data_IF_045187091794
#
_entry.id   IF_045187091794
#
_cell.length_a   1.000
_cell.length_b   1.000
_cell.length_c   1.000
_cell.angle_alpha   90.00
_cell.angle_beta   90.00
_cell.angle_gamma   90.00
#
_symmetry.space_group_name_H-M   'P 1'
#
loop_
_entity.id
_entity.type
_entity.pdbx_description
1 polymer ?
#
# COMPACT_ATOMS: atom_id res chain seq x y z
N UNK A 1 -9.27 -13.89 -15.78
CA UNK A 1 -8.18 -12.98 -16.45
C UNK A 1 -7.93 -12.34 -15.43
N UNK A 2 -6.86 -12.00 -14.82
CA UNK A 2 -6.07 -11.20 -13.72
C UNK A 2 -6.97 -9.43 -14.09
N UNK A 3 -7.72 -8.83 -13.37
CA UNK A 3 -8.51 -7.63 -13.30
C UNK A 3 -7.15 -6.28 -12.87
N UNK A 4 -6.08 -6.56 -13.58
CA UNK A 4 -4.66 -5.23 -12.89
C UNK A 4 -5.09 -4.10 -12.78
N UNK A 5 -4.66 -3.43 -11.69
CA UNK A 5 -5.03 -1.80 -11.32
C UNK A 5 -3.56 -0.99 -11.82
N UNK A 6 -4.25 -0.29 -12.45
CA UNK A 6 -2.77 1.08 -12.80
C UNK A 6 -3.10 2.30 -12.81
N UNK A 7 -2.32 2.72 -11.88
CA UNK A 7 -2.75 4.29 -11.94
C UNK A 7 -2.27 5.06 -13.11
N UNK A 8 -2.94 6.38 -13.17
CA UNK A 8 -2.57 7.21 -14.40
C UNK A 8 -1.45 7.84 -14.12
N UNK A 9 -0.70 8.24 -15.29
CA UNK A 9 0.19 9.25 -15.34
C UNK A 9 0.19 10.30 -14.36
N UNK A 10 -0.98 10.94 -13.89
CA UNK A 10 -1.31 12.34 -13.18
C UNK A 10 -1.20 12.16 -11.84
N UNK A 11 -1.81 10.30 -11.42
CA UNK A 11 -0.96 10.10 -10.09
C UNK A 11 -0.35 9.40 -9.89
N UNK A 12 0.58 8.99 -10.44
CA UNK A 12 2.01 8.40 -10.77
C UNK A 12 3.29 9.68 -10.45
N UNK A 13 2.59 11.28 -11.18
CA UNK A 13 3.34 12.17 -10.76
C UNK A 13 3.31 12.92 -9.93
N UNK A 14 1.97 12.43 -9.03
CA UNK A 14 1.38 13.70 -7.97
C UNK A 14 1.92 12.72 -6.95
N UNK A 15 1.81 11.30 -6.63
CA UNK A 15 2.28 10.68 -5.70
C UNK A 15 3.97 10.40 -5.82
N UNK A 16 4.40 10.47 -6.51
CA UNK A 16 6.18 10.78 -6.96
C UNK A 16 6.32 11.86 -6.21
N UNK A 17 6.16 12.73 -6.90
CA UNK A 17 6.29 14.33 -5.43
C UNK A 17 6.07 14.37 -4.18
N UNK A 18 4.92 13.86 -3.78
CA UNK A 18 4.46 13.30 -2.38
C UNK A 18 5.99 12.76 -1.88
N UNK A 19 6.02 11.66 -1.86
CA UNK A 19 6.86 10.52 -1.98
C UNK A 19 7.96 11.19 -1.60
N UNK A 20 8.97 11.66 -2.69
CA UNK A 20 10.01 12.29 -2.32
C UNK A 20 10.08 13.41 -1.76
N UNK A 21 9.04 14.24 -1.75
CA UNK A 21 8.99 15.87 -1.04
C UNK A 21 8.82 15.75 0.23
N UNK A 22 7.59 14.87 0.95
CA UNK A 22 6.98 14.98 2.15
C UNK A 22 7.72 13.92 2.78
N UNK A 23 7.78 12.55 2.53
CA UNK A 23 8.42 11.08 3.10
C UNK A 23 9.70 10.77 2.78
N UNK A 24 10.68 12.25 2.12
CA UNK A 24 11.83 12.24 2.05
C UNK A 24 12.51 10.92 1.58
N UNK A 25 11.78 10.24 0.51
CA UNK A 25 11.88 9.01 -0.01
C UNK A 25 12.96 8.82 -1.32
N UNK A 26 14.09 8.29 -1.33
CA UNK A 26 15.09 8.35 -2.30
C UNK A 26 13.83 8.28 -4.04
N UNK A 27 14.68 8.20 -5.07
CA UNK A 27 13.65 8.02 -6.97
C UNK A 27 13.56 6.66 -6.30
N UNK A 28 14.28 5.54 -6.58
CA UNK A 28 14.67 4.21 -6.51
C UNK A 28 13.17 3.44 -5.73
N UNK A 29 13.29 3.84 -4.72
CA UNK A 29 11.66 3.36 -3.06
C UNK A 29 10.46 4.09 -3.84
N UNK A 30 10.64 5.51 -4.27
CA UNK A 30 9.39 5.81 -4.77
C UNK A 30 8.84 5.19 -5.65
N UNK A 31 9.54 4.72 -6.94
CA UNK A 31 9.31 4.27 -8.03
C UNK A 31 8.71 2.80 -7.62
N UNK A 32 9.49 1.98 -6.73
CA UNK A 32 8.86 0.77 -6.15
C UNK A 32 8.40 0.98 -5.33
N UNK A 33 7.46 1.94 -4.91
CA UNK A 33 6.47 1.77 -3.54
C UNK A 33 4.97 2.27 -4.48
N UNK A 34 5.75 2.72 -5.48
CA UNK A 34 3.97 2.89 -6.77
C UNK A 34 4.14 1.87 -7.48
N UNK A 35 4.66 0.96 -7.53
CA UNK A 35 4.24 -0.59 -8.38
C UNK A 35 3.86 -1.31 -7.04
N UNK A 36 4.51 -1.72 -6.26
CA UNK A 36 4.10 -1.90 -5.39
C UNK A 36 2.11 -1.98 -4.50
N UNK A 37 1.94 -0.03 -4.91
CA UNK A 37 0.63 0.20 -4.76
C UNK A 37 -0.14 -0.04 -5.93
N UNK A 38 0.02 -0.28 -7.40
CA UNK A 38 -0.46 -0.66 -7.98
C UNK A 38 -0.53 -2.77 -7.61
N UNK A 39 -0.31 -3.29 -7.26
CA UNK A 39 0.16 -4.73 -6.56
C UNK A 39 -1.49 -4.71 -5.72
N UNK A 40 -0.86 -4.12 -4.65
CA UNK A 40 -2.13 -3.73 -3.60
C UNK A 40 -3.18 -3.68 -3.90
N UNK A 41 -3.42 -2.62 -4.49
CA UNK A 41 -5.07 -2.18 -5.62
C UNK A 41 -5.09 -3.61 -6.21
N UNK A 42 -4.51 -3.88 -7.21
CA UNK A 42 -5.16 -5.16 -7.88
C UNK A 42 -5.39 -6.71 -6.80
N UNK A 43 -4.32 -6.78 -5.87
CA UNK A 43 -5.22 -7.54 -5.05
C UNK A 43 -6.72 -7.00 -4.17
N UNK A 44 -6.66 -5.90 -3.94
CA UNK A 44 -7.67 -5.56 -3.34
C UNK A 44 -9.00 -5.35 -4.17
N UNK A 45 -8.39 -5.02 -5.30
CA UNK A 45 -9.50 -5.66 -6.50
C UNK A 45 -10.32 -6.86 -6.73
N UNK A 46 -9.35 -8.02 -6.26
CA UNK A 46 -9.37 -9.18 -6.80
C UNK A 46 -10.06 -10.44 -5.54
N UNK A 47 -9.11 -9.95 -4.18
CA UNK A 47 -9.58 -10.41 -3.14
C UNK A 47 -10.67 -10.24 -2.75
N UNK A 48 -11.66 -11.26 -2.34
CA UNK A 48 -13.19 -11.34 -1.58
C UNK A 48 -12.92 -11.39 -0.29
N UNK A 49 -11.84 -11.56 0.07
CA UNK A 49 -11.81 -11.88 1.79
C UNK A 49 -11.19 -10.56 2.67
N UNK A 50 -11.56 -9.37 2.21
CA UNK A 50 -11.36 -8.12 3.12
C UNK A 50 -10.27 -7.77 2.75
N UNK A 51 -10.22 -6.09 3.43
CA UNK A 51 -8.98 -5.52 2.95
C UNK A 51 -7.75 -6.34 3.49
N UNK A 52 -6.73 -6.15 2.74
CA UNK A 52 -4.94 -6.69 3.94
C UNK A 52 -4.79 -5.49 4.21
N UNK A 53 -3.73 -5.73 4.82
CA UNK A 53 -3.31 -4.50 5.37
C UNK A 53 -2.03 -4.27 4.68
N UNK A 54 -1.27 -3.35 4.08
CA UNK A 54 -0.57 -2.65 3.35
C UNK A 54 0.56 -2.33 4.12
N UNK A 55 2.26 -2.84 3.53
CA UNK A 55 3.39 -2.47 3.73
C UNK A 55 3.24 -1.20 4.45
N UNK A 56 4.14 -0.47 5.02
CA UNK A 56 4.15 0.41 5.65
C UNK A 56 4.66 1.82 4.75
N UNK A 57 5.53 2.02 3.23
CA UNK A 57 5.42 2.52 2.23
C UNK A 57 4.29 2.15 1.55
N UNK A 58 3.65 1.40 0.97
CA UNK A 58 2.48 1.41 0.06
C UNK A 58 1.56 2.21 0.91
N UNK A 59 1.41 2.24 2.54
CA UNK A 59 0.74 2.64 3.24
C UNK A 59 0.83 4.65 2.92
N UNK A 60 1.72 4.73 3.12
CA UNK A 60 1.96 6.13 3.46
C UNK A 60 1.72 6.52 1.72
N UNK A 61 1.79 5.74 1.08
CA UNK A 61 1.78 6.31 -0.53
C UNK A 61 0.15 6.02 -0.78
N UNK A 62 -1.03 5.43 -0.49
CA UNK A 62 -1.82 5.11 -0.25
C UNK A 62 -2.93 6.15 0.39
N UNK A 63 -1.91 6.79 1.92
CA UNK A 63 -2.46 8.19 2.18
C UNK A 63 -2.62 9.52 1.49
N UNK A 64 -1.27 9.71 1.01
CA UNK A 64 -1.31 10.56 -0.07
C UNK A 64 -2.04 10.42 -1.59
N UNK A 65 -2.39 9.67 -1.59
CA UNK A 65 -3.23 9.52 -2.90
C UNK A 65 -4.87 9.74 -2.31
N UNK A 66 -5.12 8.98 -0.98
CA UNK A 66 -6.60 9.32 -0.66
C UNK A 66 -6.43 11.00 0.00
N UNK A 67 -5.72 11.71 0.32
CA UNK A 67 -5.86 12.98 0.52
C UNK A 67 -6.04 14.11 -0.70
N UNK A 68 -5.28 13.76 -2.14
CA UNK A 68 -5.95 14.18 -3.20
C UNK A 68 -7.47 13.53 -3.60
N UNK A 69 -8.76 14.15 -2.24
CA UNK A 69 -9.81 13.56 -2.98
C UNK A 69 -10.45 13.38 -4.31
N UNK A 70 -10.16 14.42 -4.67
CA UNK A 70 -11.01 14.61 -6.37
C UNK A 70 -9.99 13.58 -7.20
N UNK A 71 -8.85 13.29 -7.19
CA UNK A 71 -8.04 12.09 -8.21
C UNK A 71 -8.23 10.77 -7.43
N UNK A 72 -7.87 11.21 -6.12
CA UNK A 72 -8.61 9.60 -5.87
C UNK A 72 -10.18 9.13 -5.94
N UNK A 73 -11.09 10.00 -5.74
CA UNK A 73 -12.55 9.48 -6.23
C UNK A 73 -12.97 8.94 -7.56
N UNK A 74 -11.99 10.16 -8.53
CA UNK A 74 -11.68 9.17 -10.18
C UNK A 74 -11.10 7.57 -10.42
N UNK A 75 -9.74 7.95 -9.39
CA UNK A 75 -9.53 6.51 -9.50
C UNK A 75 -10.34 5.65 -8.79
N UNK A 76 -11.09 5.70 -8.03
CA UNK A 76 -11.55 4.49 -7.35
C UNK A 76 -12.93 4.14 -7.97
N UNK A 77 -13.72 4.96 -8.70
CA UNK A 77 -15.11 4.90 -9.53
C UNK A 77 -14.39 3.95 -10.64
N UNK A 78 -12.96 4.78 -11.22
CA UNK A 78 -12.48 3.75 -12.39
C UNK A 78 -12.02 2.39 -12.21
N UNK A 79 -11.63 2.04 -11.05
CA UNK A 79 -10.68 1.00 -10.97
C UNK A 79 -11.78 -0.67 -9.74
N UNK A 80 -12.65 0.62 -9.08
CA UNK A 80 -13.79 -0.06 -8.06
C UNK A 80 -14.66 0.03 -8.14
N UNK A 81 -15.51 0.63 -9.02
CA UNK A 81 -17.06 0.95 -9.43
C UNK A 81 -17.70 1.55 -8.25
N UNK A 82 -16.50 2.23 -7.42
CA UNK A 82 -17.28 3.00 -6.24
C UNK A 82 -16.31 4.57 -5.47
N UNK A 83 -17.67 5.49 -5.35
CA UNK A 83 -16.87 6.73 -4.67
C UNK A 83 -15.49 6.70 -4.47
N UNK A 84 -15.31 5.87 -3.10
CA UNK A 84 -14.29 6.28 -2.47
C UNK A 84 -13.92 4.75 -1.89
N UNK A 85 -12.60 4.32 -2.48
CA UNK A 85 -11.93 2.94 -1.63
C UNK A 85 -11.71 3.47 -0.12
N UNK A 86 -12.30 3.08 0.33
CA UNK A 86 -12.01 3.64 2.19
C UNK A 86 -11.03 2.96 2.77
N UNK A 87 -9.44 3.59 2.62
CA UNK A 87 -8.72 3.07 4.12
C UNK A 87 -9.72 3.09 5.46
N UNK A 88 -9.29 1.83 6.36
CA UNK A 88 -9.60 2.13 7.55
C UNK A 88 -8.08 2.18 8.36
N UNK A 89 -8.14 3.30 8.31
CA UNK A 89 -6.58 3.65 9.70
C UNK A 89 -6.42 2.68 11.00
N UNK A 90 -5.51 1.87 10.67
CA UNK A 90 -5.22 0.83 11.31
C UNK A 90 -4.64 1.43 12.48
N UNK A 91 -5.18 2.83 12.99
CA UNK A 91 -4.37 3.41 13.91
C UNK A 91 -6.04 3.96 14.84
N UNK A 92 -5.94 2.91 16.38
CA UNK A 92 -6.85 3.88 16.97
C UNK A 92 -6.05 4.21 18.42
N UNK A 93 -4.70 4.76 17.90
CA UNK A 93 -4.55 5.96 18.73
C UNK A 93 -4.28 5.07 20.13
N UNK A 94 -4.49 3.85 20.69
CA UNK A 94 -4.49 3.18 21.77
C UNK A 94 -2.89 2.02 21.82
N UNK A 95 -1.86 2.74 22.16
CA UNK A 95 -0.84 1.53 21.97
C UNK A 95 -0.97 0.06 22.27
N UNK A 96 -2.04 -0.15 23.32
CA UNK A 96 -2.51 -1.57 23.79
C UNK A 96 -2.96 -2.18 22.14
N UNK A 97 -3.57 -1.86 21.56
CA UNK A 97 -4.40 -2.49 20.40
C UNK A 97 -3.18 -2.38 19.57
N UNK A 98 -2.10 -1.95 19.51
CA UNK A 98 -0.74 -2.35 17.99
C UNK A 98 0.35 -2.69 19.14
N UNK A 99 0.19 -3.23 20.32
CA UNK A 99 0.85 -4.48 21.22
C UNK A 99 0.03 -5.63 20.88
N UNK A 100 -1.24 -5.69 21.13
CA UNK A 100 -1.89 -6.86 20.90
C UNK A 100 -2.02 -7.09 19.03
N UNK A 101 -2.17 -6.23 18.08
CA UNK A 101 -1.81 -6.90 16.43
C UNK A 101 -0.34 -7.30 16.39
N UNK A 102 0.92 -6.79 17.13
CA UNK A 102 2.08 -7.02 16.90
C UNK A 102 2.32 -8.19 18.15
N UNK A 103 1.38 -8.84 18.41
CA UNK A 103 1.55 -10.37 19.52
C UNK A 103 2.43 -11.48 18.29
N UNK A 104 3.54 -11.85 19.33
CA UNK A 104 4.43 -12.77 18.73
C UNK A 104 4.03 -13.71 17.67
N UNK A 105 3.02 -13.92 18.28
CA UNK A 105 2.01 -15.52 17.12
C UNK A 105 0.84 -15.05 16.40
N UNK A 106 0.74 -13.79 15.78
CA UNK A 106 0.54 -13.43 15.12
C UNK A 106 1.06 -13.16 13.27
N UNK A 107 1.21 -13.66 12.20
CA UNK A 107 2.12 -13.62 11.09
C UNK A 107 1.28 -11.74 11.02
N UNK A 108 2.14 -11.14 10.65
CA UNK A 108 1.84 -9.38 10.83
C UNK A 108 1.15 -9.49 9.84
N UNK A 109 0.26 -8.30 9.80
CA UNK A 109 -0.96 -8.12 8.62
C UNK A 109 -0.24 -7.83 7.39
N UNK A 110 1.04 -7.48 7.06
CA UNK A 110 1.29 -6.95 6.09
C UNK A 110 2.34 -8.42 5.03
N UNK A 111 2.64 -9.17 5.96
CA UNK A 111 2.77 -10.38 5.64
C UNK A 111 2.02 -11.86 4.89
N UNK A 112 0.71 -11.87 5.93
CA UNK A 112 -0.32 -12.49 4.95
C UNK A 112 -0.68 -11.72 3.37
N UNK A 113 -0.84 -10.32 3.54
CA UNK A 113 -1.05 -9.21 2.10
C UNK A 113 -0.16 -9.64 1.69
N UNK A 114 1.31 -9.57 1.67
CA UNK A 114 2.13 -10.10 0.63
C UNK A 114 2.38 -11.74 0.15
N UNK A 115 1.83 -12.23 0.79
CA UNK A 115 1.93 -13.66 0.53
C UNK A 115 0.73 -13.82 -0.59
N UNK A 116 -0.42 -13.19 -0.07
CA UNK A 116 -1.71 -12.94 -0.95
C UNK A 116 -1.52 -12.39 -2.63
N UNK A 117 -0.89 -11.23 -2.46
CA UNK A 117 0.00 -10.67 -3.82
C UNK A 117 1.23 -11.54 -4.27
N UNK A 118 1.83 -12.03 -3.47
CA UNK A 118 2.81 -13.15 -4.16
C UNK A 118 2.05 -14.44 -4.47
N UNK A 119 1.15 -14.82 -4.24
CA UNK A 119 0.76 -16.04 -4.65
C UNK A 119 -0.88 -15.72 -5.90
N UNK A 120 -1.05 -14.25 -5.95
CA UNK A 120 -2.26 -13.55 -6.76
C UNK A 120 -0.86 -13.30 -8.44
N UNK A 121 0.09 -12.64 -7.95
CA UNK A 121 1.08 -12.16 -9.06
C UNK A 121 2.29 -13.05 -9.65
N UNK A 122 2.69 -13.86 -8.36
CA UNK A 122 4.24 -14.36 -8.36
C UNK A 122 5.16 -13.76 -7.93
N UNK A 123 6.05 -14.17 -7.09
CA UNK A 123 7.67 -13.75 -6.77
C UNK A 123 8.43 -12.50 -7.00
N UNK A 124 8.50 -12.86 -8.26
CA UNK A 124 9.10 -12.09 -9.20
C UNK A 124 8.25 -10.94 -9.56
N UNK A 125 7.36 -10.68 -9.02
CA UNK A 125 6.65 -9.45 -9.57
C UNK A 125 6.07 -8.84 -8.05
N UNK A 126 7.05 -8.90 -7.09
CA UNK A 126 6.91 -8.35 -5.62
C UNK A 126 8.20 -7.76 -4.99
N UNK A 127 8.11 -6.59 -4.98
CA UNK A 127 9.57 -6.11 -4.35
C UNK A 127 9.75 -6.37 -2.54
N UNK A 128 10.46 -7.46 -2.34
CA UNK A 128 10.18 -7.66 -1.06
C UNK A 128 10.99 -6.87 0.03
N UNK A 129 11.14 -5.54 -0.65
CA UNK A 129 12.38 -4.57 0.54
C UNK A 129 10.70 -3.56 0.64
N UNK A 130 10.37 -2.99 -0.02
CA UNK A 130 8.79 -2.34 0.16
C UNK A 130 7.69 -3.15 1.12
N UNK A 131 8.05 -4.41 1.08
CA UNK A 131 6.80 -5.52 1.93
C UNK A 131 7.48 -5.73 3.19
N UNK A 132 8.87 -6.05 3.55
CA UNK A 132 9.18 -6.90 4.59
C UNK A 132 10.25 -6.18 5.57
N UNK A 133 10.54 -4.94 5.17
CA UNK A 133 11.39 -4.22 5.59
C UNK A 133 10.42 -3.60 6.73
N UNK A 134 11.31 -3.00 8.10
CA UNK A 134 10.64 -3.20 9.54
C UNK A 134 10.75 -1.68 9.37
N UNK A 135 9.72 -1.02 9.72
CA UNK A 135 9.86 0.28 10.35
C UNK A 135 11.08 0.78 11.10
N UNK A 136 11.81 0.09 12.02
CA UNK A 136 12.90 0.51 12.50
C UNK A 136 14.13 0.76 11.76
N UNK A 137 13.82 -0.48 10.19
CA UNK A 137 15.25 -0.32 9.45
C UNK A 137 14.50 0.91 8.37
N UNK A 138 13.40 1.42 8.11
CA UNK A 138 13.12 2.31 7.48
C UNK A 138 13.76 3.60 8.27
N UNK A 139 14.02 3.96 9.01
CA UNK A 139 14.69 5.16 10.00
C UNK A 139 16.32 5.03 9.41
N UNK A 140 16.83 3.79 9.20
CA UNK A 140 18.19 3.91 8.62
C UNK A 140 18.22 4.33 7.61
N UNK A 141 17.92 4.28 6.74
CA UNK A 141 17.33 4.69 5.15
C UNK A 141 17.03 6.04 5.19
N UNK A 142 16.44 7.15 6.14
CA UNK A 142 15.90 8.10 5.78
C UNK A 142 16.99 9.00 6.57
#
# INVERSE_FOLDING_TARGET
MLDKVQLSNTDVLYLTERLQMKEHMNREDTLNTIVELEHFYTFLKNNNKGMGAPSPMVDKAWHHHILNTKMYNTFSHQHFGIEILHHVPFWSGNIADIEEMWSIDAEPAPLETYNGITAMLGVDNVNKTVWLISKDDLNRFL
#
